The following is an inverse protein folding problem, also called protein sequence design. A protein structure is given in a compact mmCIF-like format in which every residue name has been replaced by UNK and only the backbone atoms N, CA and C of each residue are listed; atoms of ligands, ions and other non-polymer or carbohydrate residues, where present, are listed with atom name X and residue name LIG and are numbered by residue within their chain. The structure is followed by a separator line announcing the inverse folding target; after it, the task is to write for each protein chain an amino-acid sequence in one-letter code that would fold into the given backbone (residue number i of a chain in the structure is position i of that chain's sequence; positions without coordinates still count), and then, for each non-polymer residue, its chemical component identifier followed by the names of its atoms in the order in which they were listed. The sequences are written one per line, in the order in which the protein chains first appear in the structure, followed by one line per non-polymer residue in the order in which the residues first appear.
data_IF_221315923281
#
_entry.id   IF_221315923281
#
_cell.length_a   1.000
_cell.length_b   1.000
_cell.length_c   1.000
_cell.angle_alpha   90.00
_cell.angle_beta   90.00
_cell.angle_gamma   90.00
#
_symmetry.space_group_name_H-M   'P 1'
#
loop_
_entity.id
_entity.type
_entity.pdbx_description
1 polymer ?
#
# COMPACT_ATOMS: atom_id res chain seq x y z
N UNK A 1 16.46 -19.36 -9.99
CA UNK A 1 15.18 -20.91 -10.69
C UNK A 1 13.83 -20.46 -9.74
N UNK A 2 13.09 -20.17 -10.54
CA UNK A 2 11.61 -20.31 -9.73
C UNK A 2 11.11 -21.46 -9.23
N UNK A 3 11.13 -22.17 -7.83
CA UNK A 3 11.13 -22.55 -7.61
C UNK A 3 9.45 -23.95 -7.45
N UNK A 4 8.39 -23.43 -8.07
CA UNK A 4 7.37 -23.67 -8.45
C UNK A 4 7.30 -23.86 -6.71
N UNK A 5 7.54 -24.04 -6.10
CA UNK A 5 6.79 -24.17 -3.94
C UNK A 5 5.93 -23.25 -4.14
N UNK A 6 4.85 -23.83 -3.65
CA UNK A 6 4.04 -22.95 -2.70
C UNK A 6 4.44 -22.28 -1.76
N UNK A 7 4.60 -21.12 -1.66
CA UNK A 7 4.95 -20.18 -0.87
C UNK A 7 3.87 -19.75 0.09
N UNK A 8 3.58 -19.95 1.14
CA UNK A 8 2.44 -20.13 2.07
C UNK A 8 2.85 -19.01 2.64
N UNK A 9 2.62 -18.09 2.89
CA UNK A 9 2.80 -16.64 3.84
C UNK A 9 2.36 -17.00 5.46
N UNK A 10 1.23 -17.86 5.28
CA UNK A 10 1.22 -18.26 6.82
C UNK A 10 1.95 -18.61 7.54
N UNK A 11 2.14 -18.90 8.86
CA UNK A 11 1.39 -17.80 10.12
C UNK A 11 2.18 -16.19 9.56
N UNK A 12 3.18 -16.03 9.02
CA UNK A 12 3.99 -14.81 9.31
C UNK A 12 3.29 -13.39 8.93
N UNK A 13 2.62 -13.49 7.60
CA UNK A 13 2.44 -12.43 6.64
C UNK A 13 0.94 -11.96 7.06
N UNK A 14 0.51 -10.85 7.11
CA UNK A 14 -0.15 -9.91 7.51
C UNK A 14 -1.23 -9.32 6.09
N UNK A 15 -2.28 -9.97 5.85
CA UNK A 15 -2.96 -9.33 4.54
C UNK A 15 -3.62 -8.01 4.85
N UNK A 16 -3.36 -7.06 4.44
CA UNK A 16 -4.11 -5.96 4.35
C UNK A 16 -5.28 -5.98 3.14
N UNK A 17 -6.76 -5.02 3.30
CA UNK A 17 -7.59 -5.00 2.58
C UNK A 17 -7.94 -3.52 3.00
N UNK A 18 -8.85 -2.92 2.38
CA UNK A 18 -9.80 -1.50 2.37
C UNK A 18 -11.51 -1.98 2.27
N UNK A 19 -11.27 -1.70 3.88
CA UNK A 19 -13.08 -2.14 3.89
C UNK A 19 -13.53 -0.97 4.70
N UNK A 20 -15.00 -0.75 2.84
CA UNK A 20 -15.49 0.60 2.88
C UNK A 20 -17.03 0.29 3.71
N UNK A 21 -17.76 0.93 4.45
CA UNK A 21 -18.84 1.06 4.77
C UNK A 21 -19.80 2.02 4.35
N UNK A 22 -20.66 1.69 3.52
CA UNK A 22 -21.78 2.33 2.79
C UNK A 22 -22.96 2.83 2.90
N UNK A 23 -23.09 4.29 3.58
CA UNK A 23 -23.99 4.58 4.58
C UNK A 23 -25.22 4.54 3.47
N UNK A 24 -25.38 4.67 2.19
CA UNK A 24 -26.37 4.30 1.20
C UNK A 24 -27.15 3.20 0.79
N UNK A 25 -26.27 2.19 1.02
CA UNK A 25 -26.21 0.81 0.99
C UNK A 25 -27.05 -0.07 2.07
N UNK A 26 -27.86 0.71 3.06
CA UNK A 26 -28.09 0.18 4.47
C UNK A 26 -26.94 -0.26 4.96
N UNK A 27 -25.90 0.73 5.34
CA UNK A 27 -24.94 0.46 6.01
C UNK A 27 -23.82 -1.00 5.82
N UNK A 28 -24.50 -1.48 4.42
CA UNK A 28 -23.82 -2.51 3.88
C UNK A 28 -22.12 -2.42 4.26
N UNK A 29 -21.02 -2.92 4.44
CA UNK A 29 -19.64 -3.00 4.39
C UNK A 29 -19.23 -4.10 3.19
N UNK A 30 -18.20 -3.02 2.26
CA UNK A 30 -17.54 -3.63 0.91
C UNK A 30 -16.09 -3.89 1.32
N UNK A 31 -15.23 -5.17 1.03
CA UNK A 31 -13.57 -4.98 0.88
C UNK A 31 -13.36 -4.83 -0.30
N UNK A 32 -12.70 -3.73 -0.42
CA UNK A 32 -11.54 -3.71 -1.94
C UNK A 32 -9.93 -4.49 -1.52
N UNK A 33 -9.98 -5.51 -2.26
CA UNK A 33 -8.32 -6.12 -2.35
C UNK A 33 -7.77 -6.43 -3.85
N UNK A 34 -6.84 -5.28 -3.45
CA UNK A 34 -6.30 -5.43 -5.16
C UNK A 34 -5.58 -6.20 -5.00
N UNK A 35 -4.97 -6.78 -4.03
CA UNK A 35 -3.86 -7.85 -4.02
C UNK A 35 -4.16 -9.15 -3.83
N UNK A 36 -5.47 -9.54 -3.91
CA UNK A 36 -6.10 -10.67 -3.54
C UNK A 36 -5.83 -11.51 -4.16
N UNK A 37 -5.63 -11.51 -5.58
CA UNK A 37 -5.32 -12.55 -7.01
C UNK A 37 -3.31 -13.14 -6.33
N UNK A 38 -2.85 -12.65 -5.15
CA UNK A 38 -1.48 -13.50 -4.72
C UNK A 38 -2.34 -14.43 -4.08
N UNK A 39 -3.37 -14.80 -3.71
CA UNK A 39 -3.84 -15.42 -2.64
C UNK A 39 -4.69 -16.44 -3.66
N UNK A 40 -4.94 -16.10 -4.81
CA UNK A 40 -6.26 -16.88 -5.64
C UNK A 40 -7.60 -16.36 -5.55
N UNK A 41 -7.59 -15.21 -5.00
CA UNK A 41 -8.64 -14.29 -4.64
C UNK A 41 -9.15 -13.54 -5.93
N UNK A 42 -9.71 -13.59 -7.35
CA UNK A 42 -9.90 -12.98 -8.38
C UNK A 42 -10.64 -12.02 -8.30
N UNK A 43 -11.76 -11.61 -7.30
CA UNK A 43 -12.44 -10.45 -7.61
C UNK A 43 -12.05 -9.43 -6.66
N UNK A 44 -11.52 -8.33 -6.91
CA UNK A 44 -11.03 -7.00 -6.13
C UNK A 44 -12.50 -6.71 -4.88
N UNK A 45 -13.66 -7.00 -5.68
CA UNK A 45 -14.95 -6.56 -4.20
C UNK A 45 -15.45 -7.24 -4.05
N UNK A 46 -15.94 -7.04 -2.65
CA UNK A 46 -16.78 -8.37 -2.18
C UNK A 46 -17.50 -7.43 -1.32
N UNK A 47 -18.74 -8.20 -0.30
CA UNK A 47 -19.60 -7.91 0.67
C UNK A 47 -18.09 -8.61 1.79
N UNK A 48 -18.45 -7.73 2.82
CA UNK A 48 -17.38 -7.94 3.98
C UNK A 48 -17.96 -9.72 4.47
N UNK A 49 -19.17 -9.49 4.73
CA UNK A 49 -19.80 -11.04 5.41
C UNK A 49 -18.68 -12.18 4.83
N UNK A 50 -19.21 -12.30 3.00
CA UNK A 50 -18.71 -13.22 2.05
C UNK A 50 -17.27 -13.16 2.31
N UNK A 51 -16.73 -12.10 2.14
CA UNK A 51 -15.34 -12.22 2.15
C UNK A 51 -14.76 -12.96 3.37
N UNK A 52 -14.92 -12.48 4.36
CA UNK A 52 -14.46 -12.88 5.85
C UNK A 52 -14.55 -14.25 5.81
N UNK A 53 -16.00 -14.31 5.80
CA UNK A 53 -16.51 -16.50 5.23
C UNK A 53 -15.69 -16.94 5.05
N UNK A 54 -14.92 -16.38 3.76
CA UNK A 54 -14.73 -17.62 2.81
C UNK A 54 -12.71 -17.49 2.43
N UNK A 55 -12.16 -16.30 3.16
CA UNK A 55 -10.93 -15.96 3.05
C UNK A 55 -10.09 -15.64 3.96
N UNK A 56 -10.91 -14.89 5.33
CA UNK A 56 -10.75 -14.20 6.40
C UNK A 56 -10.23 -15.36 7.68
N UNK A 57 -9.25 -16.11 7.92
CA UNK A 57 -8.95 -16.58 9.12
C UNK A 57 -8.83 -16.12 10.23
N UNK A 58 -8.68 -14.77 10.61
CA UNK A 58 -8.30 -13.90 11.62
C UNK A 58 -8.05 -12.47 11.21
N UNK A 59 -9.30 -11.29 11.94
CA UNK A 59 -8.64 -10.62 11.83
C UNK A 59 -8.02 -10.01 12.90
N UNK A 60 -7.07 -9.25 12.47
CA UNK A 60 -5.58 -8.70 13.23
C UNK A 60 -6.05 -7.49 14.05
N UNK A 61 -6.64 -6.32 13.20
CA UNK A 61 -6.96 -4.86 13.43
C UNK A 61 -7.73 -4.36 12.30
N UNK A 62 -8.28 -3.60 12.88
CA UNK A 62 -9.26 -2.59 11.85
C UNK A 62 -8.29 -0.91 12.73
N UNK A 63 -7.85 -0.21 11.28
CA UNK A 63 -7.61 0.89 11.05
C UNK A 63 -7.67 1.92 10.31
N UNK A 64 -8.01 3.39 11.00
CA UNK A 64 -8.46 4.47 10.03
C UNK A 64 -7.76 4.23 8.98
N UNK A 65 -8.43 5.12 7.80
CA UNK A 65 -7.78 5.32 6.73
C UNK A 65 -6.62 6.34 6.89
N UNK A 66 -5.37 6.26 6.29
CA UNK A 66 -4.14 6.95 6.36
C UNK A 66 -3.11 5.91 7.19
N UNK A 67 -3.77 5.51 8.47
CA UNK A 67 -2.59 4.88 8.92
C UNK A 67 -1.42 3.94 8.77
N UNK A 68 -1.78 3.50 7.45
CA UNK A 68 -0.48 2.61 6.71
C UNK A 68 0.61 3.67 6.06
N UNK A 69 -0.16 4.94 5.95
CA UNK A 69 0.65 5.91 5.62
C UNK A 69 1.40 6.58 6.87
N UNK A 70 1.03 6.89 7.52
CA UNK A 70 1.66 7.59 9.14
C UNK A 70 2.74 6.48 9.11
N UNK A 71 2.16 4.97 9.80
CA UNK A 71 3.07 4.16 9.63
C UNK A 71 4.54 4.24 8.73
N UNK A 72 4.11 3.97 8.02
CA UNK A 72 5.63 3.99 6.74
C UNK A 72 6.32 5.32 6.87
N UNK A 73 5.44 6.23 7.39
CA UNK A 73 6.18 7.65 7.85
C UNK A 73 7.25 7.52 8.74
N UNK A 74 6.62 6.77 9.80
CA UNK A 74 7.32 6.69 10.99
C UNK A 74 8.69 5.22 10.95
N UNK A 75 8.31 4.42 10.18
CA UNK A 75 9.48 3.22 9.86
C UNK A 75 10.09 3.71 9.17
N UNK A 76 10.06 4.54 8.15
CA UNK A 76 11.13 5.54 7.28
C UNK A 76 12.21 6.78 8.01
N UNK A 77 11.31 6.70 9.12
CA UNK A 77 12.91 7.46 10.13
C UNK A 77 13.67 6.55 10.68
N UNK A 78 13.45 5.17 11.20
CA UNK A 78 14.55 4.21 11.56
C UNK A 78 15.63 3.99 10.74
N UNK A 79 17.10 4.54 10.85
CA UNK A 79 18.15 4.15 10.51
C UNK A 79 18.02 2.81 10.20
N UNK A 80 19.09 1.98 9.08
CA UNK A 80 19.82 0.83 8.61
C UNK A 80 18.01 0.47 7.51
N UNK A 81 18.24 -1.41 7.67
CA UNK A 81 16.86 -1.48 6.41
C UNK A 81 15.86 -0.82 6.93
N UNK A 82 15.35 -0.61 7.60
CA UNK A 82 13.72 0.05 7.47
C UNK A 82 13.96 1.62 7.06
N UNK A 83 14.96 2.48 6.89
CA UNK A 83 15.26 3.58 6.10
C UNK A 83 15.08 3.44 4.57
N UNK A 84 15.83 1.82 4.05
CA UNK A 84 15.68 1.99 3.00
C UNK A 84 14.11 0.57 2.77
N UNK A 85 13.56 0.08 3.19
CA UNK A 85 12.57 -0.54 2.83
C UNK A 85 10.73 0.31 3.08
N UNK A 86 10.98 0.86 4.40
CA UNK A 86 9.76 2.00 4.07
C UNK A 86 10.27 3.22 3.40
N UNK A 87 11.71 3.48 3.70
CA UNK A 87 11.69 5.31 3.23
C UNK A 87 11.41 5.22 1.60
N UNK A 88 11.67 4.20 0.75
CA UNK A 88 12.19 4.29 -0.60
C UNK A 88 10.80 3.90 -1.00
N UNK A 89 10.25 3.28 -0.39
CA UNK A 89 9.08 3.41 -0.71
C UNK A 89 8.06 4.15 -0.71
N UNK A 90 8.43 4.72 0.33
CA UNK A 90 6.99 5.70 1.04
C UNK A 90 7.67 7.01 0.02
N UNK A 91 8.79 7.72 -0.64
CA UNK A 91 9.38 8.43 -1.47
C UNK A 91 8.60 8.15 -3.17
N UNK A 92 8.42 6.81 -3.44
CA UNK A 92 7.98 6.52 -4.62
C UNK A 92 6.16 6.65 -4.70
N UNK A 93 5.60 6.38 -3.36
CA UNK A 93 4.45 6.81 -3.09
C UNK A 93 4.28 7.94 -3.16
N UNK A 94 4.84 8.63 -2.20
CA UNK A 94 4.53 9.83 -2.98
C UNK A 94 4.10 11.23 -3.56
N UNK A 95 5.62 10.30 -4.81
CA UNK A 95 5.73 10.90 -6.32
C UNK A 95 4.63 10.49 -7.28
N UNK A 96 3.85 8.90 -6.76
CA UNK A 96 2.84 8.45 -7.41
C UNK A 96 1.50 9.14 -7.37
N UNK A 97 1.36 9.67 -5.67
CA UNK A 97 0.03 10.30 -5.07
C UNK A 97 0.39 12.04 -5.73
N UNK A 98 1.26 12.28 -6.05
CA UNK A 98 1.47 14.13 -6.27
C UNK A 98 1.30 13.76 -8.03
N UNK A 99 1.80 12.92 -8.48
CA UNK A 99 1.17 12.92 -9.93
C UNK A 99 -0.05 12.71 -10.37
N UNK A 100 -0.83 11.99 -9.52
CA UNK A 100 -2.18 11.58 -9.64
C UNK A 100 -3.14 12.72 -9.11
N UNK A 101 -2.52 13.32 -8.24
CA UNK A 101 -3.31 14.71 -7.85
C UNK A 101 -3.13 15.73 -8.84
N UNK A 102 -1.95 15.90 -9.56
CA UNK A 102 -1.87 16.97 -10.45
C UNK A 102 -2.81 16.42 -11.49
N UNK A 103 -3.28 14.54 -12.10
CA UNK A 103 -3.50 14.52 -13.14
C UNK A 103 -5.60 14.69 -12.58
N UNK A 104 -5.24 14.57 -11.11
CA UNK A 104 -7.18 14.86 -11.42
C UNK A 104 -7.36 16.03 -11.58
N UNK A 105 -6.73 16.98 -10.63
CA UNK A 105 -6.76 18.63 -10.89
C UNK A 105 -7.15 19.15 -12.17
N UNK A 106 -5.99 18.59 -13.25
CA UNK A 106 -5.73 18.54 -14.67
C UNK A 106 -6.77 17.85 -15.64
N UNK A 107 -7.59 17.18 -15.56
CA UNK A 107 -8.41 16.26 -15.93
C UNK A 107 -9.69 15.73 -15.56
N UNK A 108 -10.88 14.80 -16.05
CA UNK A 108 -12.31 14.87 -15.38
C UNK A 108 -11.42 13.82 -13.56
N UNK A 109 -12.74 14.22 -12.94
CA UNK A 109 -11.83 14.15 -11.42
C UNK A 109 -11.86 11.91 -11.62
N UNK A 110 -11.53 12.01 -10.68
CA UNK A 110 -11.19 10.36 -10.38
C UNK A 110 -12.46 9.84 -10.21
N UNK A 111 -13.24 10.90 -9.19
CA UNK A 111 -14.46 10.14 -8.50
C UNK A 111 -15.42 9.95 -9.80
N UNK A 112 -15.55 10.77 -10.53
CA UNK A 112 -16.33 10.99 -11.79
C UNK A 112 -15.95 10.22 -13.17
N UNK A 113 -14.93 9.13 -13.20
CA UNK A 113 -14.48 8.93 -14.17
C UNK A 113 -15.26 7.44 -14.67
N UNK A 114 -16.11 6.44 -13.57
CA UNK A 114 -17.35 5.59 -13.68
C UNK A 114 -18.41 6.12 -14.60
N UNK A 115 -18.48 7.83 -14.40
CA UNK A 115 -19.98 7.98 -15.27
C UNK A 115 -19.73 8.31 -16.85
N UNK A 116 -18.60 8.06 -17.26
CA UNK A 116 -17.94 8.74 -18.40
C UNK A 116 -18.99 7.33 -19.26
N UNK A 117 -18.73 7.14 -20.56
CA UNK A 117 -18.82 6.40 -21.34
C UNK A 117 -17.67 5.49 -21.62
N UNK A 118 -17.52 4.55 -22.41
CA UNK A 118 -16.84 3.35 -21.86
C UNK A 118 -15.67 3.76 -22.96
N UNK A 119 -15.55 4.86 -24.24
CA UNK A 119 -14.58 5.53 -24.69
C UNK A 119 -13.77 6.41 -24.06
N UNK A 120 -14.73 7.23 -23.67
CA UNK A 120 -14.44 8.83 -22.55
C UNK A 120 -13.67 8.14 -21.27
N UNK A 121 -14.02 6.78 -20.65
CA UNK A 121 -13.28 6.17 -19.61
C UNK A 121 -11.99 5.68 -20.16
N UNK A 122 -11.47 4.76 -20.95
CA UNK A 122 -10.85 3.93 -21.64
C UNK A 122 -9.78 5.35 -22.15
N UNK A 123 -9.97 6.45 -22.17
CA UNK A 123 -8.99 7.19 -23.01
C UNK A 123 -8.57 8.60 -21.73
N UNK A 124 -8.90 8.41 -20.47
CA UNK A 124 -9.11 8.87 -19.46
C UNK A 124 -7.89 8.17 -18.68
N UNK A 125 -8.35 6.66 -18.57
CA UNK A 125 -7.55 5.39 -17.76
C UNK A 125 -6.43 5.40 -18.46
N UNK A 126 -6.24 5.33 -19.92
CA UNK A 126 -4.96 5.57 -20.58
C UNK A 126 -3.82 6.91 -20.47
N UNK A 127 -4.65 8.06 -20.22
CA UNK A 127 -3.69 9.44 -19.79
C UNK A 127 -3.29 8.86 -18.54
N UNK A 128 -3.91 8.38 -17.64
CA UNK A 128 -3.53 8.54 -15.78
C UNK A 128 -2.72 7.41 -16.17
N UNK A 129 -3.01 6.17 -16.50
CA UNK A 129 -1.80 5.17 -16.38
C UNK A 129 -0.13 5.87 -17.07
N UNK A 130 -0.74 6.46 -18.16
CA UNK A 130 0.92 6.75 -19.11
C UNK A 130 1.48 8.14 -17.94
N UNK A 131 0.65 9.35 -17.29
CA UNK A 131 1.56 9.74 -16.25
C UNK A 131 2.05 9.09 -15.37
N UNK A 132 1.35 8.28 -14.97
CA UNK A 132 2.04 7.07 -13.20
C UNK A 132 3.34 6.67 -13.58
N UNK A 133 3.27 6.27 -15.30
CA UNK A 133 4.41 5.22 -15.66
C UNK A 133 5.23 6.06 -16.26
N UNK A 134 5.57 7.46 -16.86
CA UNK A 134 6.47 8.67 -17.01
C UNK A 134 7.03 8.90 -15.69
N UNK A 135 6.19 9.20 -14.30
CA UNK A 135 6.68 9.28 -12.97
C UNK A 135 7.31 8.35 -12.07
N UNK A 136 7.10 7.50 -12.83
CA UNK A 136 7.82 6.13 -12.22
C UNK A 136 9.13 6.00 -12.81
N UNK A 137 9.38 6.15 -14.54
CA UNK A 137 10.07 6.12 -15.03
C UNK A 137 11.32 7.07 -14.79
N UNK A 138 10.90 8.38 -14.38
CA UNK A 138 11.89 9.54 -14.14
C UNK A 138 12.29 9.63 -12.48
N UNK A 139 11.25 9.12 -11.75
CA UNK A 139 11.52 9.02 -10.45
C UNK A 139 13.01 7.55 -10.59
N UNK A 140 12.54 6.64 -10.95
CA UNK A 140 14.06 5.47 -11.26
C UNK A 140 15.30 6.02 -11.84
N UNK A 141 15.54 6.63 -13.11
CA UNK A 141 16.22 7.04 -13.80
C UNK A 141 16.77 8.43 -13.51
N UNK A 142 16.38 9.17 -12.76
CA UNK A 142 16.84 10.28 -11.91
C UNK A 142 17.31 10.13 -10.39
N UNK A 143 17.04 8.69 -9.52
CA UNK A 143 17.39 9.04 -8.48
C UNK A 143 18.72 7.85 -8.43
N UNK A 144 19.82 8.16 -7.36
CA UNK A 144 21.07 7.38 -7.25
C UNK A 144 20.69 7.01 -5.58
N UNK A 145 20.27 5.60 -4.90
CA UNK A 145 20.22 5.67 -3.82
C UNK A 145 21.74 4.67 -3.79
N UNK A 146 22.52 4.52 -4.38
CA UNK A 146 24.12 3.95 -3.53
C UNK A 146 24.28 4.06 -2.57
N UNK A 147 24.41 5.54 -2.60
CA UNK A 147 25.40 5.98 -1.31
C UNK A 147 24.19 5.88 -0.04
N UNK A 148 22.84 6.06 -0.41
CA UNK A 148 21.96 5.77 0.67
C UNK A 148 21.89 3.87 1.59
N UNK A 149 21.84 3.29 0.58
CA UNK A 149 22.04 2.14 0.56
C UNK A 149 23.47 1.69 1.03
N UNK A 150 24.45 2.05 1.14
CA UNK A 150 25.17 1.79 1.47
C UNK A 150 26.01 2.34 3.00
N UNK A 151 25.03 3.44 3.06
CA UNK A 151 25.33 3.96 4.67
C UNK A 151 24.43 2.74 5.49
N UNK A 152 23.29 2.56 4.92
CA UNK A 152 22.27 2.22 6.06
C UNK A 152 22.37 0.71 6.19
N UNK A 153 22.78 0.02 4.74
CA UNK A 153 23.57 -1.42 4.84
C UNK A 153 24.67 -1.31 5.72
N UNK A 154 25.40 -0.17 5.90
CA UNK A 154 26.64 -0.91 7.17
C UNK A 154 26.30 -0.27 9.12
N UNK A 155 25.06 0.92 8.65
CA UNK A 155 24.58 0.76 10.10
C UNK A 155 23.38 -0.40 10.40
N UNK A 156 23.23 -1.19 9.98
CA UNK A 156 22.28 -2.21 10.06
C UNK A 156 23.56 -3.57 10.47
N UNK A 157 24.52 -3.27 9.71
CA UNK A 157 25.27 -4.25 9.74
C UNK A 157 26.05 -3.91 11.15
N UNK A 158 26.16 -2.98 11.81
CA UNK A 158 27.08 -2.43 13.26
C UNK A 158 25.69 -2.59 14.21
N UNK A 159 24.44 -2.82 13.57
CA UNK A 159 23.57 -2.64 14.99
C UNK A 159 22.67 -3.31 14.34
N UNK A 160 23.20 -4.70 15.04
CA UNK A 160 22.17 -6.08 14.24
C UNK A 160 20.64 -6.31 15.16
N UNK A 161 21.02 -5.63 16.58
CA UNK A 161 19.89 -5.52 17.86
C UNK A 161 18.67 -4.83 17.52
N UNK A 162 18.92 -3.94 16.58
CA UNK A 162 17.70 -2.94 16.45
C UNK A 162 17.06 -3.77 15.29
N UNK A 163 16.68 -4.63 15.15
CA UNK A 163 15.14 -5.36 14.20
C UNK A 163 14.00 -5.19 15.61
N UNK A 164 14.11 -5.45 16.55
CA UNK A 164 12.61 -4.82 17.29
C UNK A 164 11.91 -3.41 17.13
N UNK A 165 12.71 -2.42 17.06
CA UNK A 165 12.53 -1.28 16.80
C UNK A 165 11.26 -1.01 15.67
N UNK A 166 11.16 -1.68 14.56
CA UNK A 166 9.54 -1.49 13.65
C UNK A 166 8.84 -2.15 14.56
N UNK A 167 9.08 -3.18 14.90
CA UNK A 167 7.99 -4.25 16.06
C UNK A 167 7.63 -3.02 17.41
N UNK A 168 8.09 -2.32 17.78
CA UNK A 168 7.84 -1.03 18.91
C UNK A 168 7.31 -0.37 17.80
N UNK A 169 8.11 0.28 17.03
CA UNK A 169 6.79 1.84 16.69
C UNK A 169 5.25 0.87 16.19
N UNK A 170 5.66 0.03 15.39
CA UNK A 170 4.05 -0.91 14.99
C UNK A 170 3.11 -0.87 15.81
N UNK A 171 4.00 -1.22 17.47
CA UNK A 171 2.82 -1.87 18.66
C UNK A 171 2.29 -0.20 19.03
N UNK A 172 2.99 0.54 19.31
CA UNK A 172 2.34 1.87 19.75
C UNK A 172 1.97 2.33 18.75
N UNK A 173 1.99 2.82 17.67
CA UNK A 173 1.01 3.32 16.64
C UNK A 173 -0.59 2.57 16.67
N UNK A 174 -0.36 1.08 16.47
CA UNK A 174 -1.73 0.09 16.54
C UNK A 174 -2.12 0.96 17.51
N UNK A 175 -1.33 0.62 19.17
CA UNK A 175 -2.11 0.78 20.13
C UNK A 175 -3.15 2.27 20.11
N UNK A 176 -2.46 3.25 19.61
CA UNK A 176 -2.86 4.42 19.60
C UNK A 176 -3.93 4.56 18.22
N UNK A 177 -3.99 3.99 17.82
CA UNK A 177 -5.16 3.83 16.65
C UNK A 177 -6.36 2.81 17.27
N UNK A 178 -6.24 2.00 18.28
CA UNK A 178 -7.53 1.36 18.67
C UNK A 178 -7.98 2.17 19.72
N UNK A 179 -7.71 3.12 19.93
CA UNK A 179 -8.22 4.29 20.91
C UNK A 179 -8.76 5.31 20.75
N UNK A 180 -9.40 5.13 19.32
CA UNK A 180 -10.11 6.46 18.47
C UNK A 180 -11.69 5.47 17.96
#
# INVERSE_FOLDING_TARGET
MPSGQQMCNWPAYKHQVLRIKSRQAGNKTWVIDLCGAQYGILSPFHEWVQYRAQYVQREDALFPLGFTQSLFTQLSQLRGLPALTYGLVGRAAHVLNGTANVWDTLNVPLSRLRTLDTAAFDQQKTSLLSALDRSVRSFVSSNNFTADAHREKQYHAQHPFEAGRCQTVTDQMSRAANLL
#
